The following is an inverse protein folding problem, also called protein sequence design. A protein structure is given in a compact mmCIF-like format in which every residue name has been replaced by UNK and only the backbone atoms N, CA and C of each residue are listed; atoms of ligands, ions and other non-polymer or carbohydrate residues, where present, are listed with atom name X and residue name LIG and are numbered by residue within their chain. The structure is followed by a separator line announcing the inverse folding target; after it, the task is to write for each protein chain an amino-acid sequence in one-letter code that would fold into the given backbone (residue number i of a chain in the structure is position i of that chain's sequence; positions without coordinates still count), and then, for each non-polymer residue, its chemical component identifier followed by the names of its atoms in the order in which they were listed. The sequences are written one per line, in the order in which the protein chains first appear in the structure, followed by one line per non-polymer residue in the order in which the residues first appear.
data_IF_647875624694
#
_entry.id   IF_647875624694
#
_cell.length_a   1.000
_cell.length_b   1.000
_cell.length_c   1.000
_cell.angle_alpha   90.00
_cell.angle_beta   90.00
_cell.angle_gamma   90.00
#
_symmetry.space_group_name_H-M   'P 1'
#
loop_
_entity.id
_entity.type
_entity.pdbx_description
1 polymer ?
#
# COMPACT_ATOMS: atom_id res chain seq x y z
N UNK A 1 17.98 -9.20 -0.50
CA UNK A 1 17.34 -9.68 -1.22
C UNK A 1 16.76 -11.53 -0.69
N UNK A 2 17.91 -12.02 -0.55
CA UNK A 2 17.20 -13.61 -0.41
C UNK A 2 16.91 -13.74 1.29
N UNK A 3 16.69 -12.29 1.81
CA UNK A 3 16.22 -12.45 3.27
C UNK A 3 15.10 -11.89 3.27
N UNK A 4 14.70 -11.21 2.26
CA UNK A 4 13.66 -10.58 1.81
C UNK A 4 12.13 -11.38 2.03
N UNK A 5 11.35 -11.44 3.06
CA UNK A 5 10.48 -12.44 2.44
C UNK A 5 8.69 -12.72 1.72
N UNK A 6 9.12 -11.15 1.28
CA UNK A 6 8.15 -11.12 -0.05
C UNK A 6 9.02 -11.80 -1.54
N UNK A 7 10.65 -11.54 -1.63
CA UNK A 7 11.17 -12.43 -2.73
C UNK A 7 10.89 -13.56 -2.79
N UNK A 8 10.65 -13.82 -1.63
CA UNK A 8 10.75 -15.80 -1.31
C UNK A 8 9.65 -15.76 -1.77
N UNK A 9 8.41 -15.37 -1.94
CA UNK A 9 6.84 -15.46 -2.20
C UNK A 9 7.21 -15.56 -3.55
N UNK A 10 7.34 -14.07 -3.92
CA UNK A 10 7.53 -14.34 -5.89
C UNK A 10 8.82 -15.44 -6.11
N UNK A 11 9.54 -15.98 -5.38
CA UNK A 11 10.43 -17.01 -6.28
C UNK A 11 9.78 -18.33 -5.53
N UNK A 12 8.40 -18.47 -5.21
CA UNK A 12 8.23 -19.59 -4.86
C UNK A 12 8.82 -20.72 -3.55
N UNK A 13 9.43 -19.95 -2.47
CA UNK A 13 10.42 -20.53 -2.05
C UNK A 13 9.71 -20.61 -0.64
N UNK A 14 8.89 -20.02 -0.63
CA UNK A 14 8.02 -20.18 1.12
C UNK A 14 6.76 -19.79 0.09
N UNK A 15 5.40 -20.25 1.23
CA UNK A 15 4.41 -20.15 0.58
C UNK A 15 3.23 -18.79 0.12
N UNK A 16 2.44 -18.32 -0.35
CA UNK A 16 1.54 -17.15 -0.45
C UNK A 16 0.37 -17.50 -0.96
N UNK A 17 -0.83 -16.47 -0.48
CA UNK A 17 -2.10 -16.89 -0.75
C UNK A 17 -2.32 -15.95 -2.10
N UNK A 18 -2.14 -16.72 -3.56
CA UNK A 18 -1.87 -15.49 -4.13
C UNK A 18 -2.95 -15.30 -4.81
N UNK A 19 -3.62 -14.34 -4.93
CA UNK A 19 -4.88 -14.09 -6.00
C UNK A 19 -4.53 -13.69 -7.48
N UNK A 20 -3.79 -12.71 -7.38
CA UNK A 20 -3.44 -11.85 -8.95
C UNK A 20 -1.67 -12.41 -9.10
N UNK A 21 -1.45 -12.33 -10.52
CA UNK A 21 0.10 -12.61 -10.67
C UNK A 21 0.57 -12.47 -12.13
N UNK A 22 0.82 -11.15 -12.68
CA UNK A 22 1.79 -11.27 -14.08
C UNK A 22 3.09 -11.25 -14.37
N UNK A 23 3.40 -10.58 -15.24
CA UNK A 23 4.97 -10.22 -14.85
C UNK A 23 5.42 -9.36 -14.49
N UNK A 24 4.99 -8.35 -13.84
CA UNK A 24 5.65 -7.23 -12.60
C UNK A 24 5.48 -7.01 -11.61
N UNK A 25 4.33 -7.95 -11.36
CA UNK A 25 3.06 -7.93 -9.95
C UNK A 25 2.92 -8.93 -9.43
N UNK A 26 3.12 -9.02 -7.91
CA UNK A 26 2.23 -9.91 -6.97
C UNK A 26 1.37 -9.65 -6.38
N UNK A 27 0.09 -9.87 -6.10
CA UNK A 27 -1.15 -10.09 -4.95
C UNK A 27 -1.12 -11.02 -4.75
N UNK A 28 -1.32 -10.73 -2.75
CA UNK A 28 -1.96 -12.06 -2.17
C UNK A 28 -2.45 -11.59 -0.99
N UNK A 29 -3.13 -12.31 0.17
CA UNK A 29 -4.03 -12.56 0.78
C UNK A 29 -2.76 -12.00 2.38
N UNK A 30 -2.87 -11.03 2.94
CA UNK A 30 -2.35 -10.74 3.83
C UNK A 30 -2.19 -11.85 5.28
N UNK A 31 -1.97 -12.78 5.48
CA UNK A 31 -2.05 -13.45 6.55
C UNK A 31 -2.63 -12.87 8.14
N UNK A 32 -2.22 -11.57 8.28
CA UNK A 32 -2.78 -11.19 9.63
C UNK A 32 -4.19 -10.51 9.44
N UNK A 33 -4.86 -10.13 8.01
CA UNK A 33 -6.51 -10.21 7.73
C UNK A 33 -6.46 -8.94 8.66
N UNK A 34 -6.12 -7.85 8.58
CA UNK A 34 -6.75 -6.64 9.27
C UNK A 34 -8.27 -6.32 9.13
N UNK A 35 -8.99 -6.65 8.13
CA UNK A 35 -9.91 -7.15 8.21
C UNK A 35 -10.49 -8.30 6.34
N UNK A 36 -11.11 -8.54 6.35
CA UNK A 36 -11.56 -9.92 5.90
C UNK A 36 -11.30 -9.45 4.44
N UNK A 37 -10.53 -10.13 3.74
CA UNK A 37 -9.93 -9.31 2.21
C UNK A 37 -9.08 -9.01 2.09
N UNK A 38 -8.02 -8.87 3.24
CA UNK A 38 -6.90 -7.71 3.45
C UNK A 38 -5.78 -8.24 2.96
N UNK A 39 -5.65 -7.43 1.29
CA UNK A 39 -4.67 -8.28 0.29
C UNK A 39 -3.58 -7.03 0.37
N UNK A 40 -2.33 -7.71 -0.10
CA UNK A 40 -0.93 -6.94 -0.52
C UNK A 40 -0.83 -6.77 -2.02
N UNK A 41 -0.39 -6.15 -2.47
CA UNK A 41 -0.17 -5.91 -3.97
C UNK A 41 1.69 -5.21 -3.80
N UNK A 42 2.63 -6.08 -4.27
CA UNK A 42 4.45 -6.09 -4.47
C UNK A 42 4.33 -5.97 -5.78
N UNK A 43 5.16 -4.94 -6.22
CA UNK A 43 6.33 -4.97 -7.58
C UNK A 43 6.78 -6.66 -7.42
N UNK A 44 7.59 -7.28 -8.55
CA UNK A 44 7.94 -8.52 -8.61
C UNK A 44 9.76 -8.09 -8.41
N UNK A 45 10.22 -6.87 -8.84
CA UNK A 45 10.90 -6.40 -8.66
C UNK A 45 11.32 -5.74 -7.42
N UNK A 46 12.11 -6.06 -6.55
CA UNK A 46 12.60 -5.52 -5.33
C UNK A 46 12.42 -3.90 -5.11
N UNK A 47 11.91 -3.39 -4.19
CA UNK A 47 12.38 -1.89 -3.98
C UNK A 47 12.10 -1.98 -2.69
N UNK A 48 12.38 -1.00 -1.50
CA UNK A 48 12.66 -1.28 -0.41
C UNK A 48 10.79 -0.34 0.23
N UNK A 49 10.77 0.99 -0.74
CA UNK A 49 9.93 1.79 -0.38
C UNK A 49 9.27 2.92 -1.44
N UNK A 50 8.91 3.86 -1.22
CA UNK A 50 8.18 4.63 -2.26
C UNK A 50 9.75 5.34 -3.11
N UNK A 51 10.59 5.51 -1.87
CA UNK A 51 11.71 6.55 -2.49
C UNK A 51 12.42 5.92 -3.37
N UNK A 52 12.49 4.29 -3.42
CA UNK A 52 13.17 3.90 -4.39
C UNK A 52 12.53 3.15 -5.68
N UNK A 53 10.90 3.10 -5.74
CA UNK A 53 10.33 2.89 -6.65
C UNK A 53 10.86 3.92 -7.62
N UNK A 54 10.91 3.14 -9.15
CA UNK A 54 10.46 3.95 -10.57
C UNK A 54 9.43 4.51 -10.48
N UNK A 55 8.91 5.25 -11.02
CA UNK A 55 7.57 5.95 -12.44
C UNK A 55 7.12 4.42 -12.82
N UNK A 56 7.58 4.00 -13.89
CA UNK A 56 7.43 2.79 -14.33
C UNK A 56 6.82 1.64 -13.56
N UNK A 57 7.71 1.11 -12.40
CA UNK A 57 7.05 0.10 -11.51
C UNK A 57 6.13 0.41 -10.90
N UNK A 58 5.61 1.60 -10.32
CA UNK A 58 4.86 2.15 -9.97
C UNK A 58 3.53 1.74 -10.79
N UNK A 59 4.04 2.50 -11.58
CA UNK A 59 2.13 2.55 -12.66
C UNK A 59 2.07 0.53 -12.98
N UNK A 60 2.94 -0.28 -13.13
CA UNK A 60 2.74 -1.47 -12.56
C UNK A 60 1.63 -1.86 -11.84
N UNK A 61 2.21 -1.72 -10.55
CA UNK A 61 1.17 -1.91 -9.17
C UNK A 61 0.03 -1.37 -9.43
N UNK A 62 -0.02 -0.21 -9.31
CA UNK A 62 -1.24 0.64 -9.41
C UNK A 62 -2.34 0.19 -10.52
N UNK A 63 -1.87 -0.33 -11.94
CA UNK A 63 -2.59 -0.45 -13.15
C UNK A 63 -3.59 -1.52 -12.33
N UNK A 64 -3.16 -2.49 -11.33
CA UNK A 64 -4.17 -3.65 -11.42
C UNK A 64 -5.16 -3.02 -10.19
N UNK A 65 -4.66 -1.87 -9.11
CA UNK A 65 -5.44 -1.48 -8.41
C UNK A 65 -6.88 -1.39 -8.19
N UNK A 66 -7.48 -1.31 -9.45
CA UNK A 66 -9.13 -1.09 -9.83
C UNK A 66 -9.46 -2.33 -9.76
N UNK A 67 -9.01 -3.00 -10.73
CA UNK A 67 -9.71 -4.76 -10.85
C UNK A 67 -9.69 -5.69 -9.39
N UNK A 68 -8.47 -5.41 -8.57
CA UNK A 68 -8.51 -6.00 -7.27
C UNK A 68 -8.98 -5.77 -6.71
N UNK A 69 -10.01 -4.28 -6.31
CA UNK A 69 -10.33 -3.67 -5.74
C UNK A 69 -11.69 -4.14 -6.20
N UNK A 70 -12.35 -4.05 -7.10
CA UNK A 70 -13.77 -4.46 -7.79
C UNK A 70 -13.69 -5.80 -7.10
N UNK A 71 -12.73 -7.10 -7.22
CA UNK A 71 -13.01 -8.37 -6.95
C UNK A 71 -13.28 -8.48 -5.74
N UNK A 72 -12.62 -7.62 -4.72
CA UNK A 72 -12.68 -7.59 -3.31
C UNK A 72 -13.87 -7.01 -2.81
N UNK A 73 -14.55 -5.82 -3.68
CA UNK A 73 -15.79 -5.28 -3.47
C UNK A 73 -17.10 -6.59 -4.11
N UNK A 74 -16.94 -7.18 -4.94
CA UNK A 74 -18.03 -7.78 -5.44
C UNK A 74 -17.81 -9.32 -4.62
N UNK A 75 -16.53 -9.61 -4.52
CA UNK A 75 -16.57 -11.17 -3.18
C UNK A 75 -16.95 -10.73 -1.53
N UNK A 76 -16.88 -9.98 -1.21
CA UNK A 76 -17.14 -9.98 0.06
C UNK A 76 -17.78 -8.89 0.34
N UNK A 77 -18.66 -8.40 -0.64
CA UNK A 77 -19.89 -6.83 -0.33
C UNK A 77 -19.16 -6.02 0.32
N UNK A 78 -17.87 -5.58 0.46
CA UNK A 78 -17.63 -4.39 1.37
C UNK A 78 -17.89 -2.70 1.00
N UNK A 79 -18.08 -2.11 2.21
CA UNK A 79 -19.10 -0.85 1.85
C UNK A 79 -17.80 -0.10 1.21
N UNK A 80 -16.18 -0.41 1.16
CA UNK A 80 -15.12 1.28 1.15
C UNK A 80 -13.88 0.30 1.14
N UNK A 81 -13.21 0.60 0.80
CA UNK A 81 -11.73 0.00 0.63
C UNK A 81 -10.52 1.54 1.24
N UNK A 82 -9.69 0.95 1.92
CA UNK A 82 -8.42 1.67 2.08
C UNK A 82 -7.28 1.22 1.47
N UNK A 83 -6.76 2.33 0.73
CA UNK A 83 -5.14 1.79 -0.01
C UNK A 83 -4.32 2.55 1.14
N UNK A 84 -3.44 1.44 1.41
CA UNK A 84 -2.36 1.74 2.18
C UNK A 84 -1.20 1.87 2.01
N UNK A 85 -0.35 2.85 1.64
CA UNK A 85 1.39 2.63 1.63
C UNK A 85 2.11 2.81 2.90
N UNK A 86 2.92 2.21 3.61
CA UNK A 86 3.94 2.63 4.55
C UNK A 86 5.42 2.90 4.35
N UNK A 87 5.76 3.71 4.40
CA UNK A 87 7.31 3.92 3.97
C UNK A 87 8.27 4.41 4.52
N UNK A 88 9.05 3.76 5.75
CA UNK A 88 9.72 4.14 6.72
C UNK A 88 9.00 3.51 7.76
N UNK A 89 10.51 3.06 8.72
CA UNK A 89 9.84 2.40 9.93
C UNK A 89 8.79 3.72 10.99
N UNK A 90 9.29 5.03 10.92
CA UNK A 90 7.96 5.77 11.50
C UNK A 90 7.02 5.93 11.17
N UNK A 91 6.72 6.05 9.28
CA UNK A 91 5.28 5.68 9.24
C UNK A 91 4.30 4.17 9.27
N UNK A 92 5.29 2.80 9.49
CA UNK A 92 5.32 1.89 9.65
C UNK A 92 5.32 0.99 9.38
N UNK A 93 6.23 0.85 8.38
CA UNK A 93 6.38 -0.03 7.71
C UNK A 93 7.39 -0.94 8.18
N UNK A 94 7.02 -2.25 8.15
CA UNK A 94 7.49 -3.54 8.63
C UNK A 94 8.50 -4.63 7.73
N UNK A 95 7.75 -4.48 6.62
CA UNK A 95 8.43 -5.46 5.36
C UNK A 95 9.18 -4.41 4.82
N UNK A 96 10.47 -4.31 4.25
CA UNK A 96 11.35 -3.33 3.85
C UNK A 96 11.27 -3.82 2.09
N UNK A 97 10.27 -4.07 2.02
CA UNK A 97 9.83 -4.30 0.40
C UNK A 97 8.47 -3.86 -0.05
N UNK A 98 8.29 -3.07 -1.54
CA UNK A 98 7.04 -2.10 -1.47
C UNK A 98 5.70 -3.31 -1.66
N UNK A 99 5.24 -2.49 -0.89
CA UNK A 99 3.59 -2.89 -0.95
C UNK A 99 2.51 -2.01 -0.40
N UNK A 100 1.73 -1.83 -1.38
CA UNK A 100 0.45 -1.62 -0.84
C UNK A 100 -0.86 -2.43 -0.22
N UNK A 101 -1.46 -2.40 0.98
CA UNK A 101 -2.08 -2.75 1.88
C UNK A 101 -4.03 -2.28 0.70
N UNK A 102 -4.71 -3.56 0.09
CA UNK A 102 -6.09 -2.95 0.22
C UNK A 102 -6.88 -3.53 0.93
N UNK A 103 -7.40 -2.70 1.86
CA UNK A 103 -8.22 -3.54 2.90
C UNK A 103 -9.48 -2.83 2.62
N UNK A 104 -10.33 -4.17 2.58
CA UNK A 104 -11.67 -3.57 2.68
C UNK A 104 -12.64 -3.10 3.76
N UNK A 105 -13.75 -2.60 3.60
CA UNK A 105 -14.15 -1.76 5.18
C UNK A 105 -15.57 -2.53 5.12
N UNK A 106 -16.24 -2.88 6.03
CA UNK A 106 -17.46 -3.14 6.61
C UNK A 106 -17.93 -2.44 7.40
N UNK A 107 -17.80 -1.62 8.47
CA UNK A 107 -17.89 -1.15 9.51
C UNK A 107 -16.93 -0.75 10.53
N UNK A 108 -17.32 0.20 11.39
CA UNK A 108 -16.64 1.27 11.87
C UNK A 108 -15.76 0.04 13.31
N UNK A 109 -15.91 -1.30 13.03
CA UNK A 109 -15.05 -2.49 14.04
C UNK A 109 -14.55 -3.31 13.51
N UNK A 110 -14.67 -3.19 12.18
CA UNK A 110 -14.29 -4.24 11.55
C UNK A 110 -12.62 -4.70 11.57
N UNK A 111 -11.43 -3.91 12.38
CA UNK A 111 -10.27 -4.34 12.95
C UNK A 111 -9.55 -3.37 12.17
N UNK A 112 -9.50 -1.89 11.71
CA UNK A 112 -8.98 -0.91 11.03
C UNK A 112 -9.38 0.59 11.19
N UNK A 113 -8.21 1.52 11.85
CA UNK A 113 -9.08 2.33 11.59
C UNK A 113 -7.64 3.53 11.58
N UNK A 114 -8.14 4.49 11.25
CA UNK A 114 -6.93 5.97 10.75
C UNK A 114 -7.42 6.71 11.81
N UNK A 115 -6.18 7.49 12.42
CA UNK A 115 -6.15 8.92 13.41
C UNK A 115 -5.36 10.04 12.46
N UNK A 116 -6.14 11.23 12.28
CA UNK A 116 -5.47 12.14 12.04
C UNK A 116 -5.40 13.79 13.12
N UNK A 117 -4.43 13.92 13.33
CA UNK A 117 -4.48 15.08 14.00
C UNK A 117 -4.84 16.22 13.01
N UNK A 118 -5.92 17.23 13.70
CA UNK A 118 -6.18 18.07 12.86
C UNK A 118 -4.91 19.95 12.98
N UNK A 119 -4.44 20.33 12.47
CA UNK A 119 -3.53 21.10 12.98
C UNK A 119 -3.48 22.60 12.11
N UNK A 120 -4.58 22.86 11.33
CA UNK A 120 -5.43 23.80 10.71
C UNK A 120 -4.81 25.18 11.05
N UNK A 121 -5.47 25.33 12.41
CA UNK A 121 -5.32 26.17 13.41
C UNK A 121 -3.67 27.00 13.06
N UNK A 122 -2.99 25.87 12.90
CA UNK A 122 -1.42 26.50 13.54
C UNK A 122 -0.78 26.69 11.95
N UNK A 123 -1.44 26.40 11.22
CA UNK A 123 -0.89 26.66 9.39
C UNK A 123 -1.67 28.13 8.86
N UNK A 124 -1.22 29.41 9.02
CA UNK A 124 -1.82 30.28 7.95
C UNK A 124 -1.66 30.36 6.45
N UNK A 125 -2.66 30.86 5.81
CA UNK A 125 -2.29 30.71 4.53
C UNK A 125 -0.83 31.14 3.65
N UNK A 126 -0.52 31.79 4.96
CA UNK A 126 0.78 32.47 4.47
C UNK A 126 2.01 31.50 4.21
N UNK A 127 2.21 30.97 5.48
CA UNK A 127 2.39 29.42 6.16
C UNK A 127 2.76 28.34 5.00
N UNK A 128 1.32 28.20 4.53
CA UNK A 128 1.04 27.15 3.82
C UNK A 128 1.53 27.10 2.35
N UNK A 129 1.47 29.00 1.90
CA UNK A 129 2.15 29.28 0.39
C UNK A 129 4.12 28.76 0.47
N UNK A 130 4.29 29.20 1.30
CA UNK A 130 5.96 28.95 1.74
C UNK A 130 6.13 27.52 2.13
N UNK A 131 5.61 26.67 2.33
CA UNK A 131 5.51 25.35 2.33
C UNK A 131 5.50 24.80 0.97
N UNK A 132 4.89 25.10 0.39
CA UNK A 132 4.39 24.95 -0.92
C UNK A 132 5.67 24.90 -1.89
N UNK A 133 5.98 26.19 -1.77
CA UNK A 133 7.44 27.00 -2.56
C UNK A 133 8.22 26.17 -2.24
N UNK A 134 8.54 25.71 -1.40
CA UNK A 134 9.66 24.73 -0.70
C UNK A 134 9.67 23.31 -1.64
N UNK A 135 8.53 22.41 -1.29
CA UNK A 135 8.00 21.65 -1.80
C UNK A 135 8.28 21.94 -3.43
N UNK A 136 8.41 22.69 -4.20
CA UNK A 136 8.53 23.14 -5.84
C UNK A 136 9.74 22.74 -6.26
N UNK A 137 10.49 23.89 -5.52
CA UNK A 137 12.19 24.04 -5.57
C UNK A 137 12.82 22.13 -5.53
N UNK A 138 11.50 21.66 -4.60
CA UNK A 138 12.55 19.98 -4.97
C UNK A 138 12.17 19.23 -6.07
N UNK A 139 11.50 19.54 -6.64
CA UNK A 139 10.48 18.70 -7.37
C UNK A 139 11.68 18.99 -9.18
#
# INVERSE_FOLDING_TARGET
MSQCIFCKIINKEIPGHVVYEDEFVLAFLDISQSTKGHTLVIPKKHAQDVFSMTAEDMSHVFSIVPKLANALKTTFNCNGLNVVNNNGVEAGQTVFHYHVHLIPRYDETDGFSNSYANNMENYTPEMLAALKEEVIKSL
#
